data_IF_448502979247
#
_entry.id   IF_448502979247
#
_cell.length_a   1.000
_cell.length_b   1.000
_cell.length_c   1.000
_cell.angle_alpha   90.00
_cell.angle_beta   90.00
_cell.angle_gamma   90.00
#
_symmetry.space_group_name_H-M   'P 1'
#
loop_
_entity.id
_entity.type
_entity.pdbx_description
1 polymer ?
#
# COMPACT_ATOMS: atom_id res chain seq x y z
N UNK A 1 -18.11 -20.58 -9.66
CA UNK A 1 -18.71 -20.23 -8.42
C UNK A 1 -17.52 -20.00 -7.37
N UNK A 2 -16.48 -20.11 -7.53
CA UNK A 2 -15.57 -19.27 -6.26
C UNK A 2 -14.82 -18.15 -6.93
N UNK A 3 -14.80 -18.11 -7.78
CA UNK A 3 -14.57 -16.57 -8.45
C UNK A 3 -15.41 -15.59 -7.85
N UNK A 4 -16.64 -15.72 -8.30
CA UNK A 4 -17.70 -15.09 -8.61
C UNK A 4 -17.70 -14.52 -6.94
N UNK A 5 -17.74 -15.73 -6.12
CA UNK A 5 -18.67 -15.50 -4.68
C UNK A 5 -17.21 -14.37 -4.31
N UNK A 6 -15.39 -14.44 -4.13
CA UNK A 6 -14.21 -13.96 -4.20
C UNK A 6 -14.54 -12.46 -4.34
N UNK A 7 -14.90 -12.48 -5.48
CA UNK A 7 -15.50 -10.76 -6.31
C UNK A 7 -16.37 -10.48 -5.65
N UNK A 8 -17.47 -10.36 -5.44
CA UNK A 8 -18.81 -10.23 -4.66
C UNK A 8 -18.11 -9.96 -3.02
N UNK A 9 -17.92 -10.97 -2.16
CA UNK A 9 -17.33 -10.63 -0.89
C UNK A 9 -16.11 -9.42 -0.88
N UNK A 10 -15.27 -9.31 -2.32
CA UNK A 10 -14.45 -8.33 -2.11
C UNK A 10 -15.28 -6.51 -2.02
N UNK A 11 -15.94 -6.73 -3.17
CA UNK A 11 -17.06 -5.39 -3.33
C UNK A 11 -17.22 -5.39 -2.09
N UNK A 12 -18.10 -6.13 -1.51
CA UNK A 12 -18.64 -5.82 0.01
C UNK A 12 -17.59 -5.04 0.88
N UNK A 13 -16.68 -5.66 1.37
CA UNK A 13 -15.38 -5.49 2.41
C UNK A 13 -14.69 -4.29 1.79
N UNK A 14 -14.76 -3.79 0.56
CA UNK A 14 -14.40 -2.19 0.08
C UNK A 14 -15.50 -1.55 0.09
N UNK A 15 -16.51 -1.72 0.33
CA UNK A 15 -17.85 -1.01 0.33
C UNK A 15 -17.74 -0.30 2.11
N UNK A 16 -17.38 -1.69 3.00
CA UNK A 16 -18.00 -1.52 4.18
C UNK A 16 -16.55 -0.86 4.58
N UNK A 17 -15.44 -0.95 3.74
CA UNK A 17 -14.62 0.16 4.13
C UNK A 17 -14.22 1.38 3.78
N UNK A 18 -15.05 1.89 2.68
CA UNK A 18 -15.64 3.17 2.33
C UNK A 18 -16.43 3.59 3.14
N UNK A 19 -17.59 2.85 3.95
CA UNK A 19 -18.48 3.26 4.67
C UNK A 19 -17.71 4.27 6.02
N UNK A 20 -17.03 2.92 6.63
CA UNK A 20 -16.51 3.46 7.96
C UNK A 20 -15.66 4.33 7.77
N UNK A 21 -14.66 4.95 6.11
CA UNK A 21 -13.92 5.92 6.42
C UNK A 21 -15.14 7.45 6.25
N UNK A 22 -16.03 7.06 5.31
CA UNK A 22 -16.96 7.98 5.14
C UNK A 22 -17.87 8.72 6.50
N UNK A 23 -17.93 7.88 7.18
CA UNK A 23 -18.44 8.03 8.68
C UNK A 23 -17.51 8.51 9.32
N UNK A 24 -16.19 8.18 9.23
CA UNK A 24 -15.06 9.66 10.11
C UNK A 24 -15.07 10.32 9.52
N UNK A 25 -15.24 10.65 8.33
CA UNK A 25 -14.93 12.19 7.20
C UNK A 25 -16.22 12.90 7.65
N UNK A 26 -17.20 12.05 7.40
CA UNK A 26 -18.47 13.43 7.08
C UNK A 26 -19.47 13.08 8.64
N UNK A 27 -19.07 13.10 9.90
CA UNK A 27 -19.72 12.68 10.73
C UNK A 27 -20.86 13.62 11.22
N UNK A 28 -20.91 14.21 10.72
CA UNK A 28 -22.41 15.40 10.84
C UNK A 28 -23.36 15.10 9.77
N UNK A 29 -23.12 14.62 8.99
CA UNK A 29 -24.06 14.60 7.68
C UNK A 29 -24.65 12.92 7.68
N UNK A 30 -25.84 13.12 6.99
CA UNK A 30 -27.24 12.05 7.14
C UNK A 30 -26.74 10.27 6.41
N UNK A 31 -26.78 9.17 7.07
CA UNK A 31 -26.53 8.19 6.66
C UNK A 31 -26.50 7.82 5.44
N UNK A 32 -27.89 8.56 4.54
CA UNK A 32 -27.75 8.80 3.22
C UNK A 32 -26.91 9.75 2.29
N UNK A 33 -26.06 10.31 2.73
CA UNK A 33 -24.94 11.34 2.78
C UNK A 33 -23.85 10.49 2.41
N UNK A 34 -23.74 9.40 3.61
CA UNK A 34 -22.75 8.66 3.93
C UNK A 34 -22.63 7.87 2.57
N UNK A 35 -23.50 7.26 2.55
CA UNK A 35 -23.83 6.42 1.35
C UNK A 35 -23.12 6.74 -0.02
N UNK A 36 -24.08 8.00 -0.44
CA UNK A 36 -23.90 8.30 -1.48
C UNK A 36 -22.50 8.89 -1.65
N UNK A 37 -21.40 8.93 -1.05
CA UNK A 37 -20.20 9.34 -0.32
C UNK A 37 -19.67 7.84 -1.10
N UNK A 38 -19.76 7.14 -0.41
CA UNK A 38 -19.17 6.07 -0.03
C UNK A 38 -19.31 5.20 -1.40
N UNK A 39 -20.26 5.31 -1.90
CA UNK A 39 -20.58 4.35 -3.27
C UNK A 39 -19.68 5.30 -4.49
N UNK A 40 -20.01 6.75 -4.42
CA UNK A 40 -18.48 7.55 -4.96
C UNK A 40 -17.25 7.29 -5.24
N UNK A 41 -16.54 6.96 -4.06
CA UNK A 41 -15.02 6.22 -3.68
C UNK A 41 -14.98 4.98 -4.06
N UNK A 42 -16.22 4.37 -3.46
CA UNK A 42 -16.24 3.04 -4.49
C UNK A 42 -15.56 2.66 -6.15
N UNK A 43 -16.46 3.68 -6.80
CA UNK A 43 -16.70 4.17 -8.25
C UNK A 43 -15.26 4.48 -9.07
N UNK A 44 -14.58 5.15 -7.70
CA UNK A 44 -13.52 5.49 -8.43
C UNK A 44 -11.86 4.42 -8.02
N UNK A 45 -12.52 3.78 -6.83
CA UNK A 45 -11.23 3.24 -6.26
C UNK A 45 -11.25 1.84 -6.92
N UNK A 46 -12.21 1.02 -7.30
CA UNK A 46 -12.27 -0.11 -7.70
C UNK A 46 -11.49 -0.16 -9.16
N UNK A 47 -11.61 0.46 -9.90
CA UNK A 47 -11.26 0.59 -11.48
C UNK A 47 -9.85 0.42 -11.42
N UNK A 48 -9.37 1.39 -9.98
CA UNK A 48 -7.56 1.59 -10.10
C UNK A 48 -7.26 0.21 -9.35
N UNK A 49 -8.12 -0.30 -8.03
CA UNK A 49 -7.63 -1.48 -7.93
C UNK A 49 -7.38 -2.78 -8.26
N UNK A 50 -8.53 -3.20 -9.46
CA UNK A 50 -8.71 -3.95 -10.58
C UNK A 50 -7.56 -3.90 -11.46
N UNK A 51 -7.14 -2.58 -11.74
CA UNK A 51 -6.13 -2.35 -12.91
C UNK A 51 -4.70 -2.64 -12.23
N UNK A 52 -4.32 -2.80 -10.86
CA UNK A 52 -2.79 -2.75 -11.02
C UNK A 52 -3.01 -4.23 -10.17
N UNK A 53 -4.00 -4.82 -9.51
CA UNK A 53 -3.93 -6.06 -9.25
C UNK A 53 -4.22 -7.51 -10.43
N UNK A 54 -4.65 -6.95 -11.87
CA UNK A 54 -4.91 -7.36 -12.81
C UNK A 54 -2.55 -7.54 -13.42
N UNK A 55 -2.29 -6.67 -13.29
CA UNK A 55 -0.72 -5.95 -13.39
C UNK A 55 -0.08 -7.08 -12.58
N UNK A 56 -0.54 -6.57 -11.07
CA UNK A 56 0.59 -8.14 -10.56
C UNK A 56 0.27 -9.35 -10.57
N UNK A 57 -1.07 -9.63 -11.05
CA UNK A 57 -1.32 -10.47 -11.24
C UNK A 57 -0.61 -11.49 -12.32
N UNK A 58 -0.46 -10.48 -13.51
CA UNK A 58 0.43 -11.03 -14.69
C UNK A 58 1.61 -11.11 -14.27
N UNK A 59 2.20 -10.82 -13.83
CA UNK A 59 3.66 -10.61 -13.28
C UNK A 59 4.16 -12.11 -12.48
N UNK A 60 2.94 -11.94 -11.53
CA UNK A 60 3.23 -13.23 -10.64
C UNK A 60 2.93 -14.37 -10.84
N UNK A 61 2.10 -14.64 -12.48
CA UNK A 61 2.11 -15.62 -13.10
C UNK A 61 3.20 -16.40 -13.62
N UNK A 62 4.19 -14.78 -14.87
CA UNK A 62 5.28 -15.15 -14.77
C UNK A 62 6.49 -15.82 -13.81
N UNK A 63 6.48 -14.93 -12.88
CA UNK A 63 7.34 -15.58 -11.28
C UNK A 63 6.76 -16.89 -11.42
N UNK A 64 5.61 -17.31 -11.23
CA UNK A 64 5.42 -18.68 -10.93
C UNK A 64 6.14 -19.45 -12.10
N UNK A 65 5.44 -19.25 -12.97
CA UNK A 65 6.11 -20.19 -13.91
C UNK A 65 7.84 -20.56 -14.56
N UNK A 66 7.88 -19.15 -14.25
CA UNK A 66 9.94 -18.98 -14.07
C UNK A 66 10.43 -19.83 -12.85
N UNK A 67 9.62 -19.75 -12.46
CA UNK A 67 10.41 -20.32 -10.42
C UNK A 67 9.52 -21.99 -10.10
N UNK A 68 8.49 -22.32 -10.97
CA UNK A 68 8.11 -23.76 -10.36
C UNK A 68 6.90 -23.89 -9.74
N UNK A 69 6.56 -23.15 -9.08
CA UNK A 69 5.99 -22.96 -8.06
C UNK A 69 4.77 -23.43 -8.06
N UNK A 70 3.58 -24.43 -7.40
CA UNK A 70 2.83 -25.08 -7.39
C UNK A 70 1.44 -23.98 -6.67
N UNK A 71 1.53 -23.35 -7.68
CA UNK A 71 -0.15 -22.57 -6.65
C UNK A 71 -0.46 -22.26 -7.95
N UNK A 72 -2.11 -22.24 -7.90
CA UNK A 72 -2.71 -22.64 -8.75
C UNK A 72 -3.29 -20.75 -9.13
N UNK A 73 -4.07 -20.84 -10.33
CA UNK A 73 -4.05 -19.60 -10.60
C UNK A 73 -4.85 -18.42 -9.96
N UNK A 74 -6.37 -18.86 -9.61
CA UNK A 74 -6.97 -18.15 -8.46
C UNK A 74 -6.53 -17.29 -7.45
N UNK A 75 -5.69 -18.35 -6.59
CA UNK A 75 -4.69 -18.19 -5.69
C UNK A 75 -4.17 -17.17 -5.53
N UNK A 76 -3.35 -17.12 -7.04
CA UNK A 76 -2.48 -15.78 -7.45
C UNK A 76 -3.40 -14.79 -7.53
N UNK A 77 -4.38 -14.30 -8.19
CA UNK A 77 -5.62 -13.51 -8.34
C UNK A 77 -5.84 -13.26 -6.89
N UNK A 78 -6.12 -13.77 -5.88
CA UNK A 78 -6.38 -13.68 -4.38
C UNK A 78 -4.96 -12.88 -3.86
N UNK A 79 -3.74 -13.17 -4.24
CA UNK A 79 -2.49 -12.46 -3.81
C UNK A 79 -2.56 -11.23 -4.14
N UNK A 80 -2.46 -11.55 -5.73
CA UNK A 80 -2.49 -9.61 -6.35
C UNK A 80 -3.15 -8.89 -5.72
N UNK A 81 -4.83 -9.19 -5.58
CA UNK A 81 -5.77 -7.93 -5.06
C UNK A 81 -5.50 -7.93 -3.90
N UNK A 82 -4.66 -8.65 -2.82
CA UNK A 82 -4.21 -8.44 -1.29
C UNK A 82 -3.14 -7.56 -1.44
N UNK A 83 -2.41 -7.66 -2.95
CA UNK A 83 -1.04 -7.26 -3.13
C UNK A 83 -1.13 -5.40 -3.10
N UNK A 84 -2.28 -5.08 -3.78
CA UNK A 84 -2.70 -3.26 -3.77
C UNK A 84 -3.37 -3.23 -1.91
N UNK A 85 -3.47 -4.18 -1.14
CA UNK A 85 -3.98 -3.51 -0.11
C UNK A 85 -2.84 -3.55 0.73
N UNK A 86 -1.79 -4.32 0.07
CA UNK A 86 -0.19 -3.95 1.13
C UNK A 86 0.56 -2.75 1.03
N UNK A 87 0.27 -2.97 -0.62
CA UNK A 87 1.01 -1.48 -1.32
C UNK A 87 0.20 -0.46 -0.49
N UNK A 88 -1.16 0.02 -0.15
CA UNK A 88 -1.72 1.34 0.20
C UNK A 88 -1.49 1.19 2.02
N UNK A 89 -1.25 0.15 2.69
CA UNK A 89 -1.12 -0.47 4.55
C UNK A 89 0.38 0.01 4.41
N UNK A 90 1.13 -0.91 3.68
CA UNK A 90 2.64 -0.18 4.00
C UNK A 90 2.97 1.11 3.74
N UNK A 91 2.22 1.51 2.89
CA UNK A 91 3.00 3.21 2.88
C UNK A 91 2.25 3.87 4.23
N UNK A 92 1.13 4.33 4.72
CA UNK A 92 0.49 4.62 5.71
C UNK A 92 1.67 3.99 6.89
N UNK A 93 1.78 2.51 6.76
CA UNK A 93 2.76 2.12 7.95
C UNK A 93 4.20 2.64 8.00
N UNK A 94 4.42 2.76 6.73
CA UNK A 94 6.19 3.01 6.84
C UNK A 94 6.06 4.77 6.76
N UNK A 95 5.12 5.25 6.87
CA UNK A 95 5.13 6.56 6.76
C UNK A 95 5.38 7.56 8.44
N UNK A 96 4.21 6.36 9.10
CA UNK A 96 4.27 6.59 10.76
C UNK A 96 5.61 6.35 11.21
N UNK A 97 6.11 4.93 11.35
CA UNK A 97 7.33 4.77 11.48
C UNK A 97 8.38 5.66 11.44
N UNK A 98 8.41 6.18 10.61
CA UNK A 98 9.56 6.72 9.71
C UNK A 98 9.49 8.05 10.24
N UNK A 99 8.24 8.81 10.46
CA UNK A 99 7.91 10.17 11.40
C UNK A 99 7.63 10.04 12.66
N UNK A 100 7.45 9.14 12.98
CA UNK A 100 8.32 8.45 14.93
C UNK A 100 9.61 8.76 14.48
N UNK A 101 10.29 7.97 14.28
CA UNK A 101 11.68 8.21 14.33
C UNK A 101 12.38 9.26 13.65
N UNK A 102 11.78 10.13 12.70
CA UNK A 102 12.66 11.23 12.79
C UNK A 102 12.10 12.71 13.88
N UNK A 103 11.24 12.38 14.35
CA UNK A 103 10.91 13.58 15.16
C UNK A 103 11.82 12.93 16.86
N UNK A 104 11.58 11.87 17.26
CA UNK A 104 12.82 11.51 18.19
C UNK A 104 14.45 11.65 17.92
N UNK A 105 14.80 11.69 17.13
CA UNK A 105 15.81 11.93 16.30
C UNK A 105 16.56 13.93 16.56
N UNK A 106 14.94 14.22 15.87
CA UNK A 106 15.04 15.77 15.60
C UNK A 106 15.20 16.57 16.93
N UNK A 107 14.04 15.98 17.74
CA UNK A 107 14.24 16.41 19.39
C UNK A 107 15.46 16.11 20.05
N UNK A 108 15.74 14.85 20.06
CA UNK A 108 17.10 14.78 20.56
C UNK A 108 18.05 15.57 20.13
N UNK A 109 18.56 16.01 18.91
CA UNK A 109 19.41 16.54 18.63
C UNK A 109 19.60 18.12 18.72
N UNK A 110 18.29 19.02 18.47
CA UNK A 110 18.08 20.18 18.66
C UNK A 110 17.24 20.54 19.60
N UNK A 111 17.26 20.10 20.65
CA UNK A 111 16.35 20.10 21.74
C UNK A 111 16.35 21.80 22.52
N UNK A 112 18.02 22.16 22.25
CA UNK A 112 18.61 23.13 23.14
C UNK A 112 19.53 24.15 21.94
N UNK A 113 19.09 24.04 21.26
CA UNK A 113 19.54 24.88 20.14
C UNK A 113 18.09 25.65 19.44
N UNK A 114 18.10 26.63 19.55
CA UNK A 114 17.26 28.03 19.12
C UNK A 114 18.26 28.14 17.11
N UNK A 115 17.21 27.67 16.24
CA UNK A 115 17.09 26.99 14.88
C UNK A 115 16.40 28.15 14.71
N UNK A 116 17.34 28.83 13.45
CA UNK A 116 16.69 30.03 12.21
C UNK A 116 15.52 29.28 11.44
N UNK A 117 14.51 29.72 11.03
CA UNK A 117 13.30 28.97 9.95
C UNK A 117 14.27 28.84 8.75
N UNK A 118 15.33 29.33 8.26
CA UNK A 118 16.13 29.09 7.03
C UNK A 118 16.65 27.80 7.33
N UNK A 119 16.98 27.44 8.76
CA UNK A 119 18.06 25.75 8.87
C UNK A 119 17.10 25.27 9.37
N UNK A 120 15.97 25.55 9.92
CA UNK A 120 14.80 24.44 9.89
C UNK A 120 14.06 23.51 8.61
N UNK A 121 14.02 24.83 7.71
CA UNK A 121 13.61 24.34 6.38
C UNK A 121 14.62 23.34 6.15
N UNK A 122 16.07 23.49 6.04
CA UNK A 122 17.54 22.88 5.19
C UNK A 122 17.00 21.73 6.08
N UNK A 123 16.85 21.64 7.37
CA UNK A 123 17.38 20.19 7.88
C UNK A 123 15.84 19.75 7.71
N UNK A 124 14.48 19.98 7.91
CA UNK A 124 13.47 19.05 7.16
C UNK A 124 13.92 18.70 6.01
N UNK A 125 13.91 19.85 5.06
CA UNK A 125 14.25 18.94 3.39
C UNK A 125 15.04 17.72 3.50
N UNK A 126 16.64 17.99 3.58
CA UNK A 126 17.78 17.02 3.80
C UNK A 126 16.64 15.60 4.67
N UNK A 127 16.42 15.77 5.65
CA UNK A 127 15.31 14.71 6.57
C UNK A 127 14.68 13.59 5.59
N UNK A 128 13.30 14.87 5.12
CA UNK A 128 12.67 14.34 4.08
C UNK A 128 12.84 13.14 3.21
N UNK A 129 14.32 13.25 2.51
CA UNK A 129 14.74 12.63 1.39
C UNK A 129 15.03 11.35 1.49
N UNK A 130 16.02 11.37 2.98
CA UNK A 130 16.64 10.25 3.77
C UNK A 130 15.28 9.43 4.03
N UNK A 131 14.78 9.87 4.88
CA UNK A 131 13.56 9.52 5.47
C UNK A 131 12.88 8.79 4.22
N UNK A 132 12.67 9.18 3.50
CA UNK A 132 11.65 8.91 1.96
C UNK A 132 12.67 7.59 1.83
N UNK A 133 13.69 7.09 1.26
CA UNK A 133 14.54 6.13 0.94
C UNK A 133 14.17 5.00 2.10
N UNK A 134 14.13 5.45 3.58
CA UNK A 134 13.85 3.99 4.62
C UNK A 134 12.58 3.67 4.82
N UNK A 135 11.92 4.53 4.19
CA UNK A 135 10.11 4.22 4.21
C UNK A 135 10.14 3.25 3.19
N UNK A 136 10.72 3.14 2.12
CA UNK A 136 10.60 2.25 1.16
C UNK A 136 11.38 0.83 1.52
N UNK A 137 12.46 0.93 2.38
CA UNK A 137 13.11 -0.42 2.74
C UNK A 137 12.03 -0.77 4.27
N UNK A 138 11.09 -0.39 4.49
CA UNK A 138 10.47 -0.44 6.08
C UNK A 138 9.33 -1.38 4.76
N UNK A 139 8.57 -0.19 4.19
CA UNK A 139 7.66 -1.33 3.07
C UNK A 139 7.86 -2.20 2.41
N UNK A 140 8.94 -2.77 1.90
CA UNK A 140 9.46 -4.02 1.50
C UNK A 140 9.78 -4.95 2.40
N UNK A 141 10.07 -4.53 3.86
CA UNK A 141 10.06 -5.65 4.80
C UNK A 141 8.60 -5.21 4.93
N UNK A 142 7.47 -4.81 5.43
CA UNK A 142 6.20 -5.00 5.46
C UNK A 142 5.74 -6.03 4.70
N UNK A 143 5.97 -5.54 3.66
CA UNK A 143 5.43 -6.63 2.54
C UNK A 143 5.64 -8.06 1.87
N UNK A 144 7.08 -7.91 2.77
CA UNK A 144 7.59 -9.57 2.83
C UNK A 144 6.76 -10.34 3.83
N UNK A 145 6.58 -9.30 5.16
CA UNK A 145 5.97 -10.08 6.43
C UNK A 145 4.55 -10.37 5.93
N UNK A 146 3.69 -9.29 5.38
CA UNK A 146 2.25 -9.92 5.09
C UNK A 146 1.96 -10.76 3.62
N UNK A 147 2.92 -10.92 2.76
CA UNK A 147 3.12 -12.25 1.81
C UNK A 147 3.34 -13.45 2.55
N UNK A 148 3.87 -13.30 3.40
CA UNK A 148 4.71 -14.66 4.08
C UNK A 148 3.49 -14.87 5.29
N UNK A 149 2.77 -14.52 5.79
CA UNK A 149 1.59 -14.62 6.35
C UNK A 149 0.16 -14.66 5.58
N UNK A 150 -0.10 -14.15 4.37
CA UNK A 150 -1.34 -14.43 3.69
C UNK A 150 -0.78 -16.04 3.12
N UNK A 151 0.29 -16.85 2.19
CA UNK A 151 0.52 -17.79 1.58
C UNK A 151 0.84 -18.54 2.68
N UNK A 152 1.01 -18.44 4.12
CA UNK A 152 1.00 -19.45 5.33
C UNK A 152 -1.05 -19.47 5.49
N UNK A 153 -1.79 -18.36 5.58
CA UNK A 153 -3.37 -18.60 5.39
C UNK A 153 -3.99 -19.30 4.64
N UNK A 154 -2.84 -19.18 3.62
CA UNK A 154 -3.79 -20.28 2.23
C UNK A 154 -3.22 -21.58 2.45
N UNK A 155 -2.16 -21.72 3.14
CA UNK A 155 -1.72 -22.75 3.18
C UNK A 155 -0.43 -23.55 2.03
N UNK A 156 -0.14 -22.60 1.25
CA UNK A 156 0.93 -22.57 0.24
C UNK A 156 2.03 -22.53 0.66
N UNK A 157 3.28 -23.99 0.09
CA UNK A 157 4.16 -23.48 0.68
C UNK A 157 4.91 -23.10 -0.72
N UNK A 158 5.63 -22.35 0.05
CA UNK A 158 6.45 -21.29 -0.94
C UNK A 158 8.12 -20.95 -0.60
N UNK A 159 8.75 -20.89 -1.39
CA UNK A 159 10.36 -20.51 -1.26
C UNK A 159 10.47 -19.26 -0.78
N UNK A 160 11.25 -19.01 0.19
CA UNK A 160 11.42 -17.50 0.61
C UNK A 160 12.04 -16.45 -0.53
N UNK A 161 12.44 -16.68 -1.47
CA UNK A 161 13.05 -16.42 -2.96
C UNK A 161 11.58 -16.12 -3.86
N UNK A 162 10.80 -16.81 -3.51
CA UNK A 162 9.32 -16.47 -3.97
C UNK A 162 8.37 -15.37 -3.50
N UNK A 163 8.53 -15.45 -2.39
CA UNK A 163 8.21 -14.59 -1.44
C UNK A 163 8.87 -13.09 -1.59
N UNK A 164 10.07 -12.93 -1.52
CA UNK A 164 10.85 -12.11 -1.65
C UNK A 164 10.33 -11.25 -3.48
N UNK A 165 10.65 -12.17 -4.43
CA UNK A 165 10.14 -11.57 -5.36
C UNK A 165 8.55 -11.15 -5.76
N UNK A 166 7.52 -11.50 -4.85
CA UNK A 166 6.57 -10.78 -4.75
C UNK A 166 6.22 -9.93 -4.34
N UNK A 167 7.20 -9.67 -3.20
CA UNK A 167 7.51 -8.30 -2.59
C UNK A 167 8.23 -6.92 -3.04
N UNK A 168 9.49 -7.54 -3.99
CA UNK A 168 9.86 -6.55 -5.04
C UNK A 168 9.18 -5.91 -5.76
N UNK A 169 8.19 -6.97 -6.53
CA UNK A 169 7.22 -6.31 -7.74
C UNK A 169 6.02 -5.34 -7.00
N UNK A 170 5.73 -5.60 -5.99
CA UNK A 170 4.68 -4.92 -5.10
C UNK A 170 5.11 -3.50 -4.95
N UNK A 171 6.74 -3.69 -4.57
CA UNK A 171 7.43 -2.52 -4.11
C UNK A 171 7.65 -1.67 -5.27
N UNK A 172 7.98 -2.32 -6.23
CA UNK A 172 7.97 -1.30 -8.08
C UNK A 172 6.58 -1.15 -8.26
N UNK A 173 5.64 -1.59 -7.92
CA UNK A 173 4.63 -1.09 -8.49
C UNK A 173 4.05 0.38 -7.60
N UNK A 174 4.50 0.32 -6.66
CA UNK A 174 4.26 1.39 -5.85
C UNK A 174 5.31 2.30 -6.22
N UNK A 175 6.41 2.17 -6.37
CA UNK A 175 7.01 3.28 -7.16
C UNK A 175 6.65 3.77 -8.42
N UNK A 176 6.13 3.02 -9.15
CA UNK A 176 5.79 3.38 -10.61
C UNK A 176 4.42 4.34 -10.24
N UNK A 177 3.71 3.65 -9.63
CA UNK A 177 2.34 4.11 -9.23
C UNK A 177 2.63 5.98 -8.44
N UNK A 178 3.63 6.13 -7.35
CA UNK A 178 3.96 7.09 -7.17
C UNK A 178 4.42 8.33 -8.18
N UNK A 179 5.06 7.59 -9.56
CA UNK A 179 5.46 8.37 -10.12
C UNK A 179 4.92 9.53 -11.14
N UNK A 180 3.38 8.52 -11.37
CA UNK A 180 2.38 9.12 -12.31
C UNK A 180 1.74 10.39 -11.37
N UNK A 181 1.59 10.21 -9.97
CA UNK A 181 1.46 11.04 -9.46
C UNK A 181 2.52 12.87 -9.10
N UNK A 182 3.38 12.52 -9.24
CA UNK A 182 4.55 13.45 -9.29
C UNK A 182 4.71 14.07 -10.90
N UNK A 183 4.30 13.59 -11.64
CA UNK A 183 4.21 14.45 -12.78
C UNK A 183 3.36 15.79 -12.87
N UNK A 184 2.35 15.42 -11.92
CA UNK A 184 1.24 16.90 -11.98
C UNK A 184 1.59 17.84 -11.64
N UNK A 185 2.29 17.81 -10.30
CA UNK A 185 2.73 19.05 -9.55
C UNK A 185 4.08 19.79 -9.70
N UNK A 186 4.45 19.21 -11.22
CA UNK A 186 5.85 20.51 -11.64
C UNK A 186 5.31 21.50 -12.77
N UNK A 187 4.19 21.38 -12.74
CA UNK A 187 3.29 22.37 -13.92
C UNK A 187 2.11 23.12 -13.41
N UNK A 188 2.25 23.19 -12.47
CA UNK A 188 1.39 24.48 -11.58
C UNK A 188 2.23 25.14 -10.95
#
# INVERSE_FOLDING_TARGET
MGYLFFFISFIIITFLGTMIFSSVINKDKNMKSKIKFSMMLLSFILPIVSIVSCILFLVFIIIKSIMGVDINNFNLLIISMLGVIIIFSGEILSKKIVAEIAAKKLFQKYKEIELSEEEKFNIVTKIQEKYRKISLVIMGIINMICYLVILSIMRIEARLIFIALLSIVTLIAYVLGMSFGKRKSVTQ
#
